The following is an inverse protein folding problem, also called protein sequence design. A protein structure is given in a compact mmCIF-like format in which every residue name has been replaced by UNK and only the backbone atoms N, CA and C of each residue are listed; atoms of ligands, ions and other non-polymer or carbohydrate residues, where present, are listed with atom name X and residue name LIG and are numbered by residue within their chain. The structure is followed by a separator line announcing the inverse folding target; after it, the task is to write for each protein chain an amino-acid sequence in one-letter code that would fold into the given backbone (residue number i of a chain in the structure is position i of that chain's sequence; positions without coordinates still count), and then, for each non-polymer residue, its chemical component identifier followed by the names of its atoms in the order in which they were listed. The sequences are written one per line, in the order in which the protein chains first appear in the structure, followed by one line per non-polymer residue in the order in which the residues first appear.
data_IF_661101288592
#
_entry.id   IF_661101288592
#
_cell.length_a   1.000
_cell.length_b   1.000
_cell.length_c   1.000
_cell.angle_alpha   90.00
_cell.angle_beta   90.00
_cell.angle_gamma   90.00
#
_symmetry.space_group_name_H-M   'P 1'
#
loop_
_entity.id
_entity.type
_entity.pdbx_description
1 polymer ?
#
# COMPACT_ATOMS: atom_id res chain seq x y z
N UNK A 1 3.73 34.62 -1.59
CA UNK A 1 5.04 34.21 -2.43
C UNK A 1 5.38 33.16 -3.33
N UNK A 2 5.45 33.07 -4.26
CA UNK A 2 5.73 32.28 -5.23
C UNK A 2 7.10 30.85 -4.69
N UNK A 3 7.37 30.36 -4.53
CA UNK A 3 7.89 29.37 -3.92
C UNK A 3 9.13 28.76 -4.86
N UNK A 4 10.05 29.53 -4.45
CA UNK A 4 11.58 29.86 -5.56
C UNK A 4 11.78 28.38 -6.12
N UNK A 5 11.72 27.38 -7.14
CA UNK A 5 11.54 26.42 -7.33
C UNK A 5 13.42 25.93 -7.73
N UNK A 6 13.87 25.05 -6.79
CA UNK A 6 15.15 25.28 -6.88
C UNK A 6 16.01 24.23 -8.66
N UNK A 7 17.37 24.74 -8.54
CA UNK A 7 17.47 24.04 -10.24
C UNK A 7 18.09 22.48 -9.94
N UNK A 8 18.22 21.98 -8.25
CA UNK A 8 18.62 20.63 -8.44
C UNK A 8 17.57 19.87 -7.38
N UNK A 9 17.67 18.63 -7.49
CA UNK A 9 17.00 18.11 -6.76
C UNK A 9 17.79 17.05 -6.20
N UNK A 10 17.56 16.91 -4.82
CA UNK A 10 18.27 16.13 -3.77
C UNK A 10 17.47 14.32 -4.43
N UNK A 11 17.93 13.26 -4.45
CA UNK A 11 17.22 12.10 -4.57
C UNK A 11 18.10 10.88 -4.51
N UNK A 12 17.21 10.20 -4.06
CA UNK A 12 18.21 8.13 -4.55
C UNK A 12 17.80 7.92 -5.74
N UNK A 13 18.30 6.91 -6.47
CA UNK A 13 18.52 6.12 -7.20
C UNK A 13 18.84 4.09 -6.99
N UNK A 14 18.14 3.62 -7.54
CA UNK A 14 18.76 2.36 -7.12
C UNK A 14 19.36 1.91 -8.65
N UNK A 15 20.59 1.56 -8.14
CA UNK A 15 21.72 1.43 -8.92
C UNK A 15 22.12 0.00 -9.37
N UNK A 16 21.96 -1.07 -10.04
CA UNK A 16 22.36 -2.28 -9.85
C UNK A 16 21.51 -2.95 -8.88
N UNK A 17 22.61 -4.66 -8.18
CA UNK A 17 21.71 -5.52 -7.66
C UNK A 17 22.41 -5.38 -6.48
N UNK A 18 22.02 -5.03 -5.31
CA UNK A 18 22.57 -5.49 -4.20
C UNK A 18 21.84 -5.28 -2.98
N UNK A 19 20.40 -4.80 -2.90
CA UNK A 19 19.96 -4.79 -1.65
C UNK A 19 19.98 -3.13 -1.43
N UNK A 20 19.96 -3.06 0.01
CA UNK A 20 20.12 -1.62 0.07
C UNK A 20 21.30 -0.82 -0.20
N UNK A 21 22.49 -1.77 -0.49
CA UNK A 21 23.79 -0.65 -1.20
C UNK A 21 23.49 -0.44 -2.61
N UNK A 22 22.62 -0.73 -3.49
CA UNK A 22 21.88 -0.46 -4.66
C UNK A 22 21.69 0.74 -4.87
N UNK A 23 21.37 1.46 -2.96
CA UNK A 23 20.59 3.13 -2.49
C UNK A 23 21.76 3.60 -3.14
N UNK A 24 21.79 4.75 -3.87
CA UNK A 24 22.86 5.72 -4.52
C UNK A 24 22.20 7.64 -4.13
N UNK A 25 22.49 7.92 -3.32
CA UNK A 25 21.88 9.57 -3.24
C UNK A 25 23.03 10.25 -3.94
N UNK A 26 22.24 11.15 -4.27
CA UNK A 26 22.69 12.22 -4.96
C UNK A 26 22.06 13.18 -5.41
N UNK A 27 22.44 14.64 -5.90
CA UNK A 27 21.86 15.70 -6.37
C UNK A 27 22.21 15.78 -8.06
N UNK A 28 21.05 16.17 -8.50
CA UNK A 28 20.95 16.21 -10.30
C UNK A 28 19.90 17.46 -10.27
N UNK A 29 19.93 17.75 -11.37
CA UNK A 29 19.27 18.92 -12.21
C UNK A 29 18.07 17.98 -12.57
N UNK A 30 17.06 19.61 -11.98
CA UNK A 30 15.74 19.47 -11.90
C UNK A 30 14.71 18.79 -13.19
N UNK A 31 14.13 18.43 -13.57
CA UNK A 31 14.09 18.19 -15.24
C UNK A 31 12.96 18.78 -15.02
N UNK A 32 12.49 19.09 -16.68
CA UNK A 32 11.67 20.24 -17.35
C UNK A 32 10.11 19.32 -16.75
N UNK A 33 9.38 20.38 -16.37
CA UNK A 33 7.78 19.93 -16.49
C UNK A 33 7.35 20.07 -17.50
N UNK A 34 6.73 18.62 -18.06
CA UNK A 34 6.15 18.72 -19.31
C UNK A 34 4.67 19.18 -19.60
N UNK A 35 4.01 19.41 -20.34
CA UNK A 35 3.08 19.97 -20.82
C UNK A 35 1.70 19.47 -20.10
N UNK A 36 1.59 18.44 -19.58
CA UNK A 36 0.61 17.38 -18.81
C UNK A 36 0.91 17.03 -17.55
N UNK A 37 2.46 17.58 -16.99
CA UNK A 37 3.18 16.85 -15.86
C UNK A 37 2.71 18.81 -14.90
N UNK A 38 2.60 17.97 -13.45
CA UNK A 38 3.24 18.26 -11.93
C UNK A 38 3.91 18.05 -11.49
N UNK A 39 4.71 19.42 -10.97
CA UNK A 39 5.70 19.66 -10.29
C UNK A 39 5.16 19.70 -9.05
N UNK A 40 6.13 18.74 -8.07
CA UNK A 40 5.07 18.31 -6.63
C UNK A 40 6.68 18.44 -5.61
N UNK A 41 6.72 19.78 -4.91
CA UNK A 41 7.37 19.50 -3.75
C UNK A 41 7.10 18.20 -2.72
N UNK A 42 7.87 17.15 -2.69
CA UNK A 42 7.46 16.35 -1.67
C UNK A 42 8.12 16.18 -0.65
N UNK A 43 6.98 16.23 0.60
CA UNK A 43 7.42 16.52 1.67
C UNK A 43 6.96 14.95 2.46
N UNK A 44 6.39 14.44 1.94
CA UNK A 44 6.19 12.52 2.70
C UNK A 44 6.49 11.69 1.80
N UNK A 45 7.48 10.98 2.09
CA UNK A 45 6.95 9.74 1.45
C UNK A 45 7.07 8.19 2.26
N UNK A 46 6.66 6.89 1.96
CA UNK A 46 6.66 5.91 3.06
C UNK A 46 7.39 4.51 1.99
N UNK A 47 7.39 3.29 3.15
CA UNK A 47 8.07 2.39 2.65
C UNK A 47 7.14 1.39 2.14
N UNK A 48 7.11 0.83 1.42
CA UNK A 48 6.38 -0.63 1.38
C UNK A 48 7.41 -1.65 1.02
N UNK A 49 7.05 -3.01 1.24
CA UNK A 49 7.57 -4.26 0.89
C UNK A 49 8.69 -4.23 -0.26
N UNK A 50 7.36 -3.92 -1.02
CA UNK A 50 8.00 -3.67 -2.47
C UNK A 50 9.18 -2.94 -2.63
N UNK A 51 9.87 -1.94 -2.09
CA UNK A 51 11.01 -1.14 -2.57
C UNK A 51 11.91 -1.72 -2.04
N UNK A 52 11.88 -2.46 -1.09
CA UNK A 52 12.95 -3.40 -0.87
C UNK A 52 13.28 -4.46 -1.71
N UNK A 53 12.32 -5.51 -2.09
CA UNK A 53 12.83 -6.16 -3.20
C UNK A 53 13.02 -5.80 -4.58
N UNK A 54 12.59 -4.88 -5.20
CA UNK A 54 13.37 -3.83 -6.15
C UNK A 54 14.47 -3.68 -5.99
N UNK A 55 14.82 -3.16 -4.65
CA UNK A 55 17.01 -2.95 -4.99
C UNK A 55 17.50 -4.89 -4.49
N UNK A 56 16.65 -5.67 -4.37
CA UNK A 56 17.47 -7.37 -4.53
C UNK A 56 16.89 -7.69 -5.70
N UNK A 57 16.24 -6.78 -6.63
CA UNK A 57 15.66 -7.45 -7.81
C UNK A 57 14.82 -9.11 -8.11
N UNK A 58 14.51 -8.51 -7.08
CA UNK A 58 13.17 -10.05 -6.59
C UNK A 58 12.12 -9.32 -6.66
N UNK A 59 11.56 -8.15 -7.34
CA UNK A 59 10.25 -7.73 -7.50
C UNK A 59 9.62 -8.27 -8.88
N UNK A 60 8.60 -8.88 -8.67
CA UNK A 60 8.09 -9.83 -10.17
C UNK A 60 7.19 -8.69 -11.56
N UNK A 61 7.12 -7.58 -10.85
CA UNK A 61 6.80 -6.86 -11.67
C UNK A 61 7.73 -5.54 -12.77
N UNK A 62 7.08 -5.05 -13.89
CA UNK A 62 8.48 -4.40 -14.52
C UNK A 62 8.94 -3.38 -14.04
N UNK A 63 10.26 -3.22 -14.28
CA UNK A 63 10.98 -2.64 -13.24
C UNK A 63 12.28 -1.58 -13.90
N UNK A 64 12.99 -1.11 -14.06
CA UNK A 64 14.15 -0.72 -14.86
C UNK A 64 15.34 -0.03 -13.61
N UNK A 65 16.36 -0.08 -14.27
CA UNK A 65 17.69 -0.01 -13.64
C UNK A 65 17.70 1.72 -13.44
N UNK A 66 18.73 2.01 -12.55
CA UNK A 66 18.74 3.96 -12.33
C UNK A 66 17.33 4.53 -12.12
N UNK A 67 16.56 3.80 -11.88
CA UNK A 67 14.59 4.43 -11.11
C UNK A 67 15.15 5.18 -9.61
N UNK A 68 14.50 6.39 -9.78
CA UNK A 68 14.38 7.47 -8.31
C UNK A 68 13.35 6.06 -7.48
N UNK A 69 13.58 5.29 -6.59
CA UNK A 69 12.38 4.21 -5.59
C UNK A 69 11.96 5.01 -4.92
N UNK A 70 10.42 4.32 -4.67
CA UNK A 70 9.63 4.73 -3.96
C UNK A 70 8.12 4.87 -4.99
N UNK A 71 6.91 4.54 -4.01
CA UNK A 71 5.60 4.60 -4.93
C UNK A 71 5.03 5.76 -4.14
N UNK A 72 4.95 5.63 -2.60
CA UNK A 72 4.27 6.80 -1.91
C UNK A 72 4.92 7.83 -1.84
N UNK A 73 4.01 9.09 -1.85
CA UNK A 73 4.37 10.10 -1.80
C UNK A 73 3.51 11.28 -1.68
N UNK A 74 3.26 12.68 -0.61
CA UNK A 74 2.64 13.21 -0.82
C UNK A 74 3.36 14.61 -0.85
N UNK A 75 2.75 16.19 -1.08
CA UNK A 75 3.99 17.10 -1.32
C UNK A 75 2.28 17.90 -1.77
N UNK A 76 3.37 19.54 -1.97
CA UNK A 76 2.79 20.40 -2.12
C UNK A 76 3.11 21.02 -3.94
N UNK A 77 1.96 21.17 -4.55
CA UNK A 77 1.92 21.43 -6.55
C UNK A 77 3.09 22.77 -6.20
N UNK A 78 4.08 23.20 -7.15
CA UNK A 78 4.63 24.26 -7.14
C UNK A 78 4.75 24.95 -8.60
N UNK A 79 4.37 24.11 -9.51
CA UNK A 79 4.35 24.57 -10.92
C UNK A 79 3.15 23.40 -11.92
N UNK A 80 2.77 23.60 -12.80
CA UNK A 80 2.18 23.14 -13.60
C UNK A 80 2.51 23.24 -15.26
N UNK A 81 2.11 22.34 -16.23
CA UNK A 81 2.38 22.16 -17.18
C UNK A 81 1.04 23.07 -17.74
N UNK A 82 1.38 23.62 -19.14
CA UNK A 82 0.07 24.82 -20.17
C UNK A 82 -1.25 23.63 -20.14
N UNK A 83 -0.81 22.30 -19.72
CA UNK A 83 -2.15 21.92 -20.40
C UNK A 83 -3.13 20.80 -19.06
N UNK A 84 -2.27 21.26 -17.82
CA UNK A 84 -2.58 20.71 -16.57
C UNK A 84 -4.33 21.36 -16.48
N UNK A 85 -4.91 20.92 -15.82
CA UNK A 85 -6.24 20.85 -15.43
C UNK A 85 -7.20 20.69 -14.40
N UNK A 86 -7.07 19.60 -13.80
CA UNK A 86 -6.75 19.10 -12.13
C UNK A 86 -6.20 19.78 -11.11
N UNK A 87 -5.30 20.15 -11.29
CA UNK A 87 -4.18 20.94 -10.30
C UNK A 87 -4.18 22.60 -10.49
N UNK A 88 -3.41 23.09 -9.45
CA UNK A 88 -2.38 24.29 -9.39
C UNK A 88 -1.97 24.29 -8.37
N UNK A 89 -0.58 25.42 -8.72
CA UNK A 89 0.09 25.53 -7.32
C UNK A 89 -0.48 25.75 -6.15
N UNK A 90 -0.06 25.42 -4.94
CA UNK A 90 -0.72 25.27 -3.73
C UNK A 90 -1.37 24.25 -3.44
N UNK A 91 -1.81 23.23 -4.08
CA UNK A 91 -2.53 22.31 -3.90
C UNK A 91 -1.60 20.71 -3.61
N UNK A 92 -2.48 20.20 -2.24
CA UNK A 92 -1.75 19.02 -1.79
C UNK A 92 -2.24 18.15 -2.36
N UNK A 93 -1.12 16.82 -2.81
CA UNK A 93 -1.48 15.71 -3.30
C UNK A 93 -0.82 14.50 -2.79
N UNK A 94 -1.42 13.33 -2.98
CA UNK A 94 -0.96 12.16 -3.20
C UNK A 94 -0.85 11.42 -4.40
N UNK A 95 0.30 10.46 -4.37
CA UNK A 95 0.81 9.83 -5.58
C UNK A 95 -0.02 8.74 -5.85
N UNK A 96 -0.36 8.25 -7.58
CA UNK A 96 -1.18 7.22 -7.54
C UNK A 96 0.22 6.33 -7.87
N UNK A 97 0.16 4.80 -7.66
CA UNK A 97 0.96 3.96 -7.36
C UNK A 97 1.27 3.94 -9.39
N UNK A 98 0.26 3.61 -10.35
CA UNK A 98 0.54 3.35 -11.52
C UNK A 98 -0.31 4.47 -12.02
N UNK A 99 0.63 5.66 -12.55
CA UNK A 99 0.00 6.63 -12.93
C UNK A 99 -0.94 7.23 -14.39
N UNK A 100 -1.69 5.80 -15.05
CA UNK A 100 -1.48 5.42 -16.50
C UNK A 100 -3.39 4.54 -15.77
N UNK A 101 -3.36 4.16 -14.93
CA UNK A 101 -4.11 3.30 -13.95
C UNK A 101 -5.60 4.03 -13.37
N UNK A 102 -6.11 5.23 -14.16
CA UNK A 102 -7.18 5.85 -14.43
C UNK A 102 -8.81 5.03 -13.42
N UNK A 103 -9.04 3.64 -14.00
CA UNK A 103 -10.10 3.36 -13.90
C UNK A 103 -10.20 1.94 -14.44
N UNK A 104 -11.30 1.21 -13.74
CA UNK A 104 -11.81 -0.23 -14.48
C UNK A 104 -10.18 -1.05 -13.77
N UNK A 105 -10.20 -2.27 -14.58
CA UNK A 105 -9.23 -3.22 -14.13
C UNK A 105 -7.57 -2.68 -14.52
N UNK A 106 -6.59 -3.40 -14.04
CA UNK A 106 -5.21 -3.20 -14.60
C UNK A 106 -5.13 -3.70 -16.03
N UNK A 107 -4.41 -3.00 -16.66
CA UNK A 107 -3.90 -3.26 -17.86
C UNK A 107 -2.87 -3.24 -18.30
N UNK A 108 -2.52 -3.70 -19.29
CA UNK A 108 -0.16 -4.29 -19.60
C UNK A 108 0.05 -2.58 -19.78
N UNK A 109 -0.55 -1.69 -20.15
CA UNK A 109 0.05 -0.43 -19.78
C UNK A 109 0.03 0.31 -19.16
N UNK A 110 -1.05 0.36 -18.53
CA UNK A 110 -1.18 1.09 -16.75
C UNK A 110 -0.07 0.22 -15.97
N UNK A 111 0.59 -1.07 -16.06
CA UNK A 111 1.38 -1.36 -15.33
C UNK A 111 2.71 -0.90 -15.31
N UNK A 112 3.05 -0.51 -17.00
CA UNK A 112 4.04 0.53 -17.25
C UNK A 112 4.61 1.75 -16.43
N UNK A 113 3.53 2.34 -15.67
CA UNK A 113 3.27 3.49 -15.52
C UNK A 113 3.89 3.54 -13.83
N UNK A 114 4.26 2.62 -13.36
CA UNK A 114 4.29 2.55 -11.55
C UNK A 114 5.39 3.09 -11.07
N UNK A 115 4.95 3.58 -9.83
CA UNK A 115 6.16 4.83 -9.74
C UNK A 115 7.35 3.75 -8.59
N UNK A 116 8.53 4.25 -9.03
CA UNK A 116 9.55 3.84 -8.33
C UNK A 116 10.16 2.20 -8.66
N UNK A 117 9.36 1.66 -10.06
CA UNK A 117 9.70 0.97 -10.80
C UNK A 117 10.10 0.91 -12.10
N UNK A 118 9.24 1.71 -12.71
CA UNK A 118 9.37 1.47 -14.43
C UNK A 118 9.44 3.29 -14.38
N UNK A 119 9.09 3.72 -13.77
CA UNK A 119 8.92 5.61 -13.63
C UNK A 119 9.57 5.92 -12.74
N UNK A 120 10.47 7.33 -12.43
CA UNK A 120 10.86 7.52 -11.40
C UNK A 120 9.88 7.77 -10.19
N UNK A 121 10.07 7.64 -9.14
CA UNK A 121 9.43 7.28 -7.82
C UNK A 121 9.32 8.89 -7.03
N UNK A 122 9.39 8.33 -5.85
CA UNK A 122 9.22 9.24 -4.49
C UNK A 122 10.31 9.63 -3.60
N UNK A 123 11.30 8.95 -3.46
CA UNK A 123 12.23 9.37 -2.75
C UNK A 123 13.22 10.39 -3.48
N UNK A 124 12.61 11.22 -3.33
CA UNK A 124 13.28 12.68 -4.32
C UNK A 124 13.06 13.84 -3.37
N UNK A 125 13.36 14.82 -3.35
CA UNK A 125 12.83 16.72 -2.73
C UNK A 125 11.39 16.78 -3.53
N UNK A 126 11.79 16.82 -5.08
CA UNK A 126 10.74 17.35 -5.74
C UNK A 126 11.05 16.26 -7.26
N UNK A 127 9.21 15.66 -7.76
CA UNK A 127 9.44 15.04 -8.91
C UNK A 127 7.94 16.03 -9.96
N UNK A 128 8.60 15.22 -10.78
CA UNK A 128 7.13 16.13 -11.74
C UNK A 128 6.39 14.53 -12.34
N UNK A 129 5.17 14.88 -12.35
CA UNK A 129 4.05 13.38 -12.24
C UNK A 129 3.35 14.05 -13.22
N UNK A 130 2.53 13.16 -14.21
CA UNK A 130 1.23 13.75 -15.05
C UNK A 130 0.19 13.46 -13.74
N UNK A 131 -0.56 14.33 -14.45
CA UNK A 131 -1.91 15.39 -13.76
C UNK A 131 -2.59 13.81 -13.95
N UNK A 132 -2.67 13.14 -14.09
CA UNK A 132 -3.89 11.81 -13.91
C UNK A 132 -3.10 10.83 -13.05
N UNK A 133 -1.86 10.86 -12.58
CA UNK A 133 -1.12 10.29 -11.53
C UNK A 133 -1.02 10.60 -10.23
N UNK A 134 -1.93 11.89 -9.83
CA UNK A 134 -2.07 12.91 -8.71
C UNK A 134 -3.33 12.51 -8.06
N UNK A 135 -4.05 12.49 -7.02
CA UNK A 135 -5.30 13.09 -6.06
C UNK A 135 -4.53 13.96 -5.00
N UNK A 136 -5.66 14.78 -5.02
CA UNK A 136 -5.86 16.03 -4.04
C UNK A 136 -5.38 14.83 -2.48
N UNK A 137 -4.56 15.56 -1.57
CA UNK A 137 -4.25 14.68 -0.45
C UNK A 137 -5.78 14.94 0.53
N UNK A 138 -6.07 14.44 1.49
CA UNK A 138 -7.19 14.32 2.52
C UNK A 138 -6.45 15.72 3.24
N UNK A 139 -7.18 16.95 3.81
CA UNK A 139 -7.00 17.85 4.28
C UNK A 139 -6.83 18.16 5.88
N UNK A 140 -7.34 17.15 6.50
CA UNK A 140 -7.04 16.70 7.74
C UNK A 140 -5.94 15.64 8.12
N UNK A 141 -5.00 15.17 7.23
CA UNK A 141 -3.99 15.00 7.16
C UNK A 141 -2.39 15.53 7.23
N UNK A 142 -1.54 15.32 7.67
CA UNK A 142 -0.02 15.78 7.35
C UNK A 142 0.57 14.65 6.38
N UNK A 143 1.80 15.59 5.41
CA UNK A 143 2.20 14.49 4.32
C UNK A 143 2.90 13.45 5.01
N UNK A 144 2.92 13.03 5.79
CA UNK A 144 3.83 11.48 5.98
C UNK A 144 2.55 11.00 6.46
N UNK A 145 1.42 10.48 6.44
CA UNK A 145 0.23 10.16 7.10
C UNK A 145 -0.39 10.12 5.42
N UNK A 146 -0.38 11.12 4.93
CA UNK A 146 -0.85 11.14 3.30
C UNK A 146 0.41 10.35 2.59
N UNK A 147 0.96 10.21 2.04
CA UNK A 147 2.31 9.28 1.49
C UNK A 147 1.77 7.98 1.56
N UNK A 148 1.33 7.75 3.02
CA UNK A 148 0.70 6.18 3.24
C UNK A 148 -0.15 5.36 2.56
N UNK A 149 -0.83 6.14 1.65
CA UNK A 149 -2.12 5.81 0.79
C UNK A 149 -1.58 5.29 -0.50
N UNK A 150 -1.01 6.12 -1.39
CA UNK A 150 -0.79 5.30 -2.59
C UNK A 150 -0.80 3.65 -3.03
N UNK A 151 0.36 3.00 -2.03
CA UNK A 151 0.31 1.32 -2.33
C UNK A 151 -0.43 1.09 -0.94
N UNK A 152 -0.21 1.48 0.33
CA UNK A 152 -0.94 0.47 1.14
C UNK A 152 -2.24 0.61 1.28
N UNK A 153 -2.90 1.52 1.51
CA UNK A 153 -4.17 2.27 1.71
C UNK A 153 -5.23 1.80 0.57
N UNK A 154 -5.05 2.28 -0.67
CA UNK A 154 -5.30 1.97 -1.91
C UNK A 154 -5.40 0.74 -2.12
N UNK A 155 -4.49 -0.63 -1.62
CA UNK A 155 -4.60 -1.78 -1.84
C UNK A 155 -5.69 -2.49 -1.19
N UNK A 156 -5.59 -2.36 0.30
CA UNK A 156 -6.93 -2.65 1.56
C UNK A 156 -7.77 -2.01 0.62
N UNK A 157 -8.28 -0.44 0.22
CA UNK A 157 -9.46 -0.37 -0.58
C UNK A 157 -9.61 -0.66 -1.64
N UNK A 158 -9.22 -1.48 -2.33
CA UNK A 158 -9.09 -2.21 -3.70
C UNK A 158 -9.75 -3.50 -3.27
N UNK A 159 -9.18 -4.22 -2.31
CA UNK A 159 -9.53 -5.39 -1.41
C UNK A 159 -10.80 -5.66 -1.10
N UNK A 160 -11.37 -4.44 -0.92
CA UNK A 160 -12.70 -4.61 0.09
C UNK A 160 -13.50 -3.73 -0.66
N UNK A 161 -13.36 -2.94 -1.40
CA UNK A 161 -14.27 -2.46 -2.41
C UNK A 161 -14.20 -2.23 -3.54
N UNK A 162 -13.10 -2.76 -4.22
CA UNK A 162 -12.77 -2.67 -5.69
C UNK A 162 -13.50 -3.95 -6.47
N UNK A 163 -13.94 -4.94 -5.97
CA UNK A 163 -14.42 -6.19 -6.96
C UNK A 163 -16.08 -5.60 -6.78
N UNK A 164 -16.71 -5.41 -7.63
CA UNK A 164 -18.47 -5.44 -8.06
C UNK A 164 -18.75 -6.13 -7.67
N UNK A 165 -18.89 -7.62 -7.64
CA UNK A 165 -19.74 -8.62 -7.37
C UNK A 165 -19.28 -9.00 -5.48
N UNK A 166 -18.37 -8.45 -4.88
CA UNK A 166 -17.61 -8.65 -3.87
C UNK A 166 -17.18 -7.33 -3.18
N UNK A 167 -18.00 -6.24 -3.28
CA UNK A 167 -17.90 -5.47 -2.43
C UNK A 167 -18.64 -5.55 -0.55
N UNK A 168 -17.15 -4.96 0.15
CA UNK A 168 -17.79 -5.25 1.33
C UNK A 168 -18.75 -5.15 2.12
N UNK A 169 -19.60 -5.33 2.89
CA UNK A 169 -21.50 -4.71 3.02
C UNK A 169 -21.14 -4.73 4.65
N UNK A 170 -21.59 -3.78 5.62
CA UNK A 170 -22.13 -4.27 6.63
C UNK A 170 -22.43 -5.16 7.54
N UNK A 171 -21.87 -5.88 8.65
CA UNK A 171 -21.91 -7.23 9.05
C UNK A 171 -20.70 -8.35 8.83
N UNK A 172 -20.32 -8.21 7.55
CA UNK A 172 -19.67 -9.16 7.26
C UNK A 172 -18.24 -8.98 7.79
N UNK A 173 -17.78 -10.67 7.51
CA UNK A 173 -16.42 -10.82 8.04
C UNK A 173 -15.13 -10.69 7.28
N UNK A 174 -14.55 -10.06 7.92
CA UNK A 174 -12.90 -9.54 7.03
C UNK A 174 -11.56 -10.14 8.13
N UNK A 175 -11.32 -11.23 7.22
CA UNK A 175 -9.55 -12.03 7.91
C UNK A 175 -8.64 -10.88 7.11
N UNK A 176 -7.70 -10.14 8.20
CA UNK A 176 -6.52 -9.44 7.98
C UNK A 176 -5.47 -10.01 8.30
N UNK A 177 -3.97 -10.22 8.00
CA UNK A 177 -2.66 -10.94 8.43
C UNK A 177 -2.16 -9.80 8.49
N UNK A 178 -1.26 -10.23 9.89
CA UNK A 178 -0.11 -8.99 10.75
C UNK A 178 -0.65 -7.70 11.03
N UNK A 179 0.51 -6.77 10.97
CA UNK A 179 0.13 -5.26 11.53
C UNK A 179 0.70 -4.70 10.58
N UNK A 180 1.18 -5.16 9.42
CA UNK A 180 1.44 -4.43 7.98
C UNK A 180 0.44 -3.25 7.89
N UNK A 181 1.10 -2.26 7.07
CA UNK A 181 0.44 -1.03 6.24
C UNK A 181 -0.91 -1.59 5.36
N UNK A 182 -0.94 -2.42 4.99
CA UNK A 182 -2.43 -3.12 3.93
C UNK A 182 -3.38 -3.61 5.09
N UNK A 183 -3.18 -4.48 5.87
CA UNK A 183 -3.72 -4.78 7.07
C UNK A 183 -4.33 -3.84 8.20
N UNK A 184 -3.78 -3.24 8.53
CA UNK A 184 -4.15 -1.99 9.29
C UNK A 184 -4.87 -1.18 8.74
N UNK A 185 -4.68 -0.86 7.74
CA UNK A 185 -5.48 -0.09 6.71
C UNK A 185 -6.71 -1.03 6.51
N UNK A 186 -6.78 -2.22 6.45
CA UNK A 186 -8.21 -3.43 6.09
C UNK A 186 -8.88 -3.08 7.19
N UNK A 187 -8.10 -3.39 8.48
CA UNK A 187 -9.11 -3.63 9.69
C UNK A 187 -9.74 -2.31 9.91
N UNK A 188 -9.21 -0.75 9.58
CA UNK A 188 -9.56 0.48 9.71
C UNK A 188 -11.11 -0.02 8.80
N UNK A 189 -10.81 0.04 8.07
CA UNK A 189 -11.73 0.31 6.75
C UNK A 189 -13.11 -0.83 6.76
N UNK A 190 -12.27 -1.96 7.20
CA UNK A 190 -13.81 -3.08 7.60
C UNK A 190 -14.95 -2.36 9.03
N UNK A 191 -13.82 -1.93 9.65
CA UNK A 191 -14.55 -1.24 10.80
C UNK A 191 -15.40 -0.39 10.80
N UNK A 192 -15.11 1.17 10.04
CA UNK A 192 -15.66 1.62 9.14
C UNK A 192 -17.11 2.00 8.59
N UNK A 193 -17.01 0.05 7.97
CA UNK A 193 -17.76 0.04 6.83
C UNK A 193 -18.84 -0.93 7.77
N UNK A 194 -18.60 -0.92 9.36
CA UNK A 194 -19.63 -1.71 10.07
C UNK A 194 -19.50 -3.19 9.82
N UNK A 195 -18.25 -3.76 9.24
CA UNK A 195 -17.88 -5.08 9.21
C UNK A 195 -17.08 -5.37 10.79
N UNK A 196 -17.37 -6.97 10.83
CA UNK A 196 -16.69 -7.78 11.99
C UNK A 196 -15.35 -8.55 11.43
N UNK A 197 -14.43 -8.06 12.32
CA UNK A 197 -12.88 -8.70 11.60
C UNK A 197 -12.30 -9.62 12.89
N UNK A 198 -11.61 -10.20 11.85
CA UNK A 198 -10.43 -11.02 12.72
C UNK A 198 -9.49 -11.05 11.98
N UNK A 199 -7.84 -11.14 12.81
CA UNK A 199 -7.30 -10.18 12.36
C UNK A 199 -6.04 -11.50 12.78
N UNK A 200 -5.44 -11.51 12.55
CA UNK A 200 -4.10 -12.72 12.73
C UNK A 200 -2.65 -12.03 13.09
N UNK A 201 -1.82 -12.65 13.83
CA UNK A 201 -0.12 -11.69 14.77
C UNK A 201 0.29 -12.57 14.90
N UNK A 202 1.71 -12.59 15.06
CA UNK A 202 2.94 -13.64 15.66
C UNK A 202 3.07 -12.92 17.26
N UNK A 203 2.60 -11.87 17.38
CA UNK A 203 3.16 -11.16 18.70
C UNK A 203 1.83 -10.65 19.21
N UNK A 204 1.85 -10.97 20.67
CA UNK A 204 0.93 -10.22 21.53
C UNK A 204 1.17 -8.84 22.15
N UNK A 205 2.43 -8.05 21.84
CA UNK A 205 1.98 -6.46 21.69
C UNK A 205 1.48 -6.14 20.56
N UNK A 206 2.02 -6.34 19.23
CA UNK A 206 1.44 -6.37 18.37
C UNK A 206 -0.13 -6.10 17.92
N UNK A 207 -0.45 -7.53 18.56
CA UNK A 207 -2.43 -7.72 19.05
C UNK A 207 -2.99 -6.60 20.20
N UNK A 208 -2.55 -5.79 20.96
CA UNK A 208 -2.80 -4.56 21.43
C UNK A 208 -2.98 -3.29 19.78
N UNK A 209 -2.40 -3.14 19.56
CA UNK A 209 -2.91 -2.18 18.49
C UNK A 209 -4.07 -2.66 17.84
N UNK A 210 -4.15 -4.18 17.42
CA UNK A 210 -5.15 -4.42 16.30
C UNK A 210 -6.48 -4.48 17.34
N UNK A 211 -6.60 -4.97 18.66
CA UNK A 211 -7.37 -4.60 19.84
C UNK A 211 -8.29 -2.91 19.40
N UNK A 212 -7.01 -1.93 19.78
CA UNK A 212 -7.19 -0.42 19.64
C UNK A 212 -7.85 -0.19 18.57
N UNK A 213 -7.82 -0.78 17.30
CA UNK A 213 -7.86 -0.39 16.19
C UNK A 213 -9.63 -1.46 15.84
N UNK A 214 -10.14 -2.00 16.67
CA UNK A 214 -11.43 -2.38 16.67
C UNK A 214 -11.38 -4.10 15.85
N UNK A 215 -10.48 -4.84 16.03
CA UNK A 215 -10.31 -6.07 15.70
C UNK A 215 -11.16 -6.92 16.62
N UNK A 216 -12.25 -7.81 16.35
CA UNK A 216 -13.24 -8.42 16.83
C UNK A 216 -12.70 -9.44 17.66
N UNK A 217 -11.55 -10.30 17.06
CA UNK A 217 -11.16 -11.34 17.50
C UNK A 217 -9.28 -11.35 16.44
N UNK A 218 -8.80 -11.87 17.96
CA UNK A 218 -7.35 -12.03 17.41
C UNK A 218 -6.42 -13.38 17.60
N UNK A 219 -6.35 -13.69 16.70
CA UNK A 219 -5.37 -15.43 16.70
C UNK A 219 -3.82 -14.92 16.23
N UNK A 220 -3.42 -15.26 17.36
CA UNK A 220 -2.06 -15.50 17.37
C UNK A 220 -1.72 -16.45 16.67
N UNK A 221 -1.27 -16.66 15.31
CA UNK A 221 -0.79 -17.82 14.62
C UNK A 221 0.28 -18.64 14.94
N UNK A 222 0.92 -17.97 16.28
CA UNK A 222 2.12 -19.16 16.32
C UNK A 222 1.93 -20.41 17.51
N UNK A 223 1.13 -19.67 18.39
CA UNK A 223 0.36 -20.30 19.41
C UNK A 223 -1.13 -20.97 18.87
N UNK A 224 -1.22 -20.70 17.54
CA UNK A 224 -2.56 -21.38 16.53
C UNK A 224 -2.17 -21.44 15.46
N UNK A 225 -1.54 -22.59 15.43
CA UNK A 225 -0.73 -23.05 13.49
C UNK A 225 -2.32 -23.07 12.39
N UNK A 226 -2.98 -23.82 12.72
CA UNK A 226 -4.32 -23.75 12.57
C UNK A 226 -5.40 -23.07 12.44
N UNK A 227 -4.46 -21.84 12.40
CA UNK A 227 -5.66 -19.95 12.55
C UNK A 227 -6.99 -20.37 11.41
N UNK A 228 -6.82 -20.97 10.35
CA UNK A 228 -7.67 -20.81 9.58
C UNK A 228 -9.26 -21.54 10.21
N UNK A 229 -8.71 -22.56 10.91
CA UNK A 229 -9.81 -23.64 11.08
C UNK A 229 -10.67 -22.83 12.16
N UNK A 230 -9.99 -22.04 13.18
CA UNK A 230 -10.28 -21.36 14.54
C UNK A 230 -10.62 -20.17 13.66
N UNK A 231 -10.43 -19.22 12.85
CA UNK A 231 -11.48 -18.07 12.36
C UNK A 231 -12.73 -18.83 11.90
N UNK A 232 -12.59 -20.24 10.75
CA UNK A 232 -13.95 -20.58 10.34
C UNK A 232 -15.01 -20.64 11.66
N UNK A 233 -14.83 -21.34 12.86
CA UNK A 233 -14.76 -21.32 14.37
C UNK A 233 -15.49 -20.31 14.89
N UNK A 234 -14.67 -19.21 14.90
CA UNK A 234 -15.54 -18.02 15.39
C UNK A 234 -16.29 -17.19 14.40
N UNK A 235 -16.97 -17.92 13.47
CA UNK A 235 -17.78 -17.36 12.51
C UNK A 235 -18.44 -18.25 12.59
N UNK A 236 -19.12 -19.15 13.69
CA UNK A 236 -20.02 -20.18 13.89
C UNK A 236 -19.92 -21.26 12.44
N UNK A 237 -18.67 -21.49 12.14
CA UNK A 237 -18.10 -22.63 11.14
C UNK A 237 -18.44 -22.15 9.60
N UNK A 238 -19.35 -20.96 9.49
CA UNK A 238 -19.75 -20.63 8.16
C UNK A 238 -18.21 -20.02 7.29
N UNK A 239 -17.09 -19.70 8.03
CA UNK A 239 -16.14 -18.70 7.72
C UNK A 239 -16.02 -17.31 6.99
N UNK A 240 -14.96 -16.65 7.15
CA UNK A 240 -15.22 -15.21 6.45
C UNK A 240 -15.79 -15.06 4.99
N UNK A 241 -15.61 -13.57 4.89
CA UNK A 241 -16.48 -13.44 3.23
C UNK A 241 -15.51 -12.42 2.67
N UNK A 242 -14.68 -11.86 3.22
CA UNK A 242 -12.87 -11.64 3.08
C UNK A 242 -11.86 -11.81 3.53
N UNK A 243 -10.87 -12.48 3.03
CA UNK A 243 -9.39 -12.55 3.64
C UNK A 243 -8.86 -11.59 2.41
N UNK A 244 -8.09 -10.93 3.50
CA UNK A 244 -6.40 -10.05 2.90
C UNK A 244 -5.67 -10.55 3.02
N UNK A 245 -4.66 -11.35 1.92
CA UNK A 245 -3.75 -12.55 1.78
C UNK A 245 -2.59 -11.58 1.27
N UNK A 246 -1.62 -11.42 2.74
CA UNK A 246 -0.42 -10.62 2.46
C UNK A 246 0.76 -11.45 2.63
N UNK A 247 0.74 -12.73 2.88
CA UNK A 247 1.32 -13.61 3.22
C UNK A 247 2.25 -14.03 2.52
N UNK A 248 1.13 -14.97 1.63
CA UNK A 248 1.51 -15.74 0.33
C UNK A 248 1.62 -17.04 0.58
N UNK A 249 2.35 -17.81 -0.25
CA UNK A 249 2.31 -19.35 -0.25
C UNK A 249 1.84 -19.96 1.05
N UNK A 250 2.67 -19.47 1.88
CA UNK A 250 2.86 -20.06 3.71
C UNK A 250 1.76 -20.01 4.59
N UNK A 251 0.61 -19.22 3.83
CA UNK A 251 -0.95 -18.97 4.71
C UNK A 251 -2.05 -19.25 3.59
N UNK A 252 -1.81 -19.43 2.25
CA UNK A 252 -3.00 -19.74 1.40
C UNK A 252 -3.83 -20.65 1.70
N UNK A 253 -3.08 -21.94 2.25
CA UNK A 253 -4.14 -23.33 2.76
C UNK A 253 -5.12 -22.55 3.94
N UNK A 254 -4.70 -22.11 4.80
CA UNK A 254 -5.74 -21.29 6.13
C UNK A 254 -5.91 -20.58 5.74
N UNK A 255 -5.28 -19.53 4.63
CA UNK A 255 -6.84 -18.83 3.98
C UNK A 255 -8.17 -19.51 3.15
N UNK A 256 -7.88 -20.19 2.62
CA UNK A 256 -8.50 -21.11 1.84
C UNK A 256 -9.73 -22.00 3.14
N UNK A 257 -9.00 -22.68 4.13
CA UNK A 257 -9.91 -23.69 5.38
C UNK A 257 -10.70 -22.35 5.88
N UNK A 258 -10.16 -20.77 5.77
CA UNK A 258 -11.17 -19.74 6.96
C UNK A 258 -12.47 -19.66 5.75
N UNK A 259 -11.89 -19.15 4.42
CA UNK A 259 -13.20 -18.84 3.81
C UNK A 259 -14.70 -19.50 3.76
N UNK A 260 -15.77 -18.37 3.68
CA UNK A 260 -16.87 -19.08 3.59
C UNK A 260 -17.35 -19.58 2.10
N UNK A 261 -17.99 -20.16 1.80
CA UNK A 261 -19.13 -20.27 0.16
C UNK A 261 -19.57 -18.95 -0.21
N UNK A 262 -18.64 -18.94 -1.48
CA UNK A 262 -18.65 -17.01 -2.49
C UNK A 262 -17.63 -16.13 -1.53
N UNK A 263 -17.17 -16.63 -0.65
CA UNK A 263 -16.04 -15.68 -0.53
C UNK A 263 -15.21 -15.01 -1.18
N UNK A 264 -14.45 -14.11 -0.71
CA UNK A 264 -13.54 -13.52 -1.72
C UNK A 264 -11.63 -13.65 -1.40
N UNK A 265 -11.04 -14.29 -1.62
CA UNK A 265 -9.24 -13.96 -0.90
C UNK A 265 -8.82 -13.32 -2.12
N UNK A 266 -8.17 -11.90 -1.89
CA UNK A 266 -7.50 -11.60 -2.40
C UNK A 266 -6.62 -11.14 -2.40
N UNK A 267 -5.75 -12.01 -3.03
CA UNK A 267 -3.91 -12.06 -2.71
C UNK A 267 -3.30 -10.89 -3.48
N UNK A 268 -1.91 -10.25 -2.80
CA UNK A 268 -1.42 -8.65 -2.46
C UNK A 268 -0.26 -9.15 -2.90
N UNK A 269 0.42 -10.49 -2.04
CA UNK A 269 2.03 -10.57 -1.66
C UNK A 269 2.30 -11.27 -0.91
N UNK A 270 3.45 -11.52 -1.02
CA UNK A 270 4.38 -12.92 -0.10
C UNK A 270 4.92 -12.36 0.72
N UNK A 271 5.07 -11.30 1.67
CA UNK A 271 5.68 -11.46 2.56
C UNK A 271 6.58 -11.96 3.21
N UNK A 272 5.47 -12.93 3.91
CA UNK A 272 6.16 -14.30 4.50
C UNK A 272 6.79 -15.51 3.36
N UNK A 273 7.58 -14.88 2.33
CA UNK A 273 8.03 -15.61 1.65
C UNK A 273 7.77 -16.27 0.05
N UNK A 274 8.24 -17.05 -0.32
CA UNK A 274 7.82 -17.83 -1.56
C UNK A 274 8.02 -19.49 -1.55
N UNK A 275 8.11 -19.86 -0.81
CA UNK A 275 7.83 -21.52 -0.28
C UNK A 275 6.60 -21.90 -0.63
N UNK A 276 6.81 -22.90 -1.49
CA UNK A 276 5.64 -23.04 -2.95
C UNK A 276 5.15 -24.73 -1.76
N UNK A 277 5.63 -25.23 -1.00
CA UNK A 277 6.17 -26.66 -0.99
C UNK A 277 4.71 -27.38 -0.65
N UNK A 278 3.91 -26.30 0.04
CA UNK A 278 2.43 -26.43 0.58
C UNK A 278 1.46 -25.76 0.10
N UNK A 279 2.03 -25.00 -1.03
CA UNK A 279 0.69 -24.45 -1.87
C UNK A 279 -0.44 -24.72 -2.17
N UNK A 280 -1.79 -24.16 -2.09
CA UNK A 280 -3.06 -24.60 -2.77
C UNK A 280 -3.07 -24.92 -4.45
N UNK A 281 -3.41 -25.76 -4.52
CA UNK A 281 -3.53 -25.43 -5.85
C UNK A 281 -5.65 -24.69 -6.58
N UNK A 282 -5.17 -25.17 -8.08
CA UNK A 282 -6.59 -24.50 -8.57
C UNK A 282 -7.71 -25.19 -7.78
N UNK A 283 -7.54 -26.37 -7.96
CA UNK A 283 -8.92 -27.46 -7.40
C UNK A 283 -9.49 -27.12 -5.84
N UNK A 284 -8.36 -26.44 -5.05
CA UNK A 284 -8.81 -26.29 -4.00
C UNK A 284 -9.94 -24.74 -4.24
N UNK A 285 -9.54 -24.17 -5.24
CA UNK A 285 -10.88 -23.19 -4.93
C UNK A 285 -12.18 -23.42 -5.41
N UNK A 286 -12.21 -24.64 -6.14
CA UNK A 286 -13.59 -25.17 -6.56
C UNK A 286 -14.35 -25.88 -5.23
N UNK A 287 -13.38 -26.80 -4.80
CA UNK A 287 -13.58 -27.11 -3.20
C UNK A 287 -14.28 -26.02 -2.20
N UNK A 288 -13.68 -24.93 -2.44
CA UNK A 288 -14.05 -23.88 -1.46
C UNK A 288 -15.27 -23.46 -1.64
N UNK A 289 -15.78 -23.55 -3.04
CA UNK A 289 -16.47 -22.56 -3.68
C UNK A 289 -16.34 -21.06 -3.43
N UNK A 290 -15.16 -20.67 -3.81
CA UNK A 290 -14.64 -18.96 -3.43
C UNK A 290 -14.30 -18.27 -5.19
N UNK A 291 -13.82 -17.08 -4.82
CA UNK A 291 -13.19 -16.60 -5.55
C UNK A 291 -11.39 -16.32 -4.70
N UNK A 292 -10.45 -16.59 -5.83
CA UNK A 292 -9.42 -15.78 -5.70
C UNK A 292 -8.97 -14.40 -6.67
N UNK A 293 -8.77 -13.62 -5.93
CA UNK A 293 -7.96 -12.37 -6.74
C UNK A 293 -6.79 -12.03 -6.20
N UNK A 294 -6.20 -11.51 -7.73
CA UNK A 294 -4.66 -11.18 -7.58
C UNK A 294 -5.06 -9.49 -7.77
N UNK A 295 -4.52 -8.50 -6.82
CA UNK A 295 -4.17 -7.12 -7.56
C UNK A 295 -2.86 -6.70 -6.77
N UNK A 296 -2.62 -5.50 -8.45
CA UNK A 296 -1.77 -4.88 -7.94
C UNK A 296 -2.15 -3.18 -7.41
N UNK A 297 -2.41 -3.17 -6.35
CA UNK A 297 -2.63 -1.98 -5.87
C UNK A 297 -4.52 -1.68 -6.24
N UNK A 298 -4.64 -0.39 -7.20
CA UNK A 298 -5.71 0.31 -7.32
C UNK A 298 -5.58 1.44 -7.94
N UNK A 299 -6.82 1.75 -8.95
CA UNK A 299 -6.97 2.86 -9.89
C UNK A 299 -7.20 4.34 -8.68
N UNK A 300 -7.40 5.27 -9.79
CA UNK A 300 -7.45 6.62 -9.14
C UNK A 300 -8.85 6.50 -8.61
N UNK A 301 -9.65 6.62 -9.74
CA UNK A 301 -11.14 6.45 -9.04
C UNK A 301 -11.64 6.28 -7.48
N UNK A 302 -11.03 4.61 -7.42
CA UNK A 302 -10.57 4.36 -5.76
C UNK A 302 -9.81 5.07 -5.23
N UNK A 303 -8.89 5.71 -5.06
CA UNK A 303 -7.90 6.14 -4.70
C UNK A 303 -8.59 7.59 -3.98
N UNK A 304 -9.51 8.43 -4.98
CA UNK A 304 -10.43 9.81 -4.44
C UNK A 304 -11.51 9.25 -4.02
N UNK A 305 -12.16 7.75 -4.18
CA UNK A 305 -13.02 7.50 -2.99
C UNK A 305 -12.60 6.86 -1.53
N UNK A 306 -11.60 6.63 -1.35
CA UNK A 306 -10.64 6.43 0.05
C UNK A 306 -10.15 7.63 0.25
N UNK A 307 -9.56 8.54 -0.24
CA UNK A 307 -9.52 9.91 0.21
C UNK A 307 -10.71 10.40 0.75
N UNK A 308 -12.12 10.59 0.28
CA UNK A 308 -13.10 11.33 0.92
C UNK A 308 -13.29 10.34 2.50
N UNK A 309 -13.35 8.84 1.94
CA UNK A 309 -14.20 8.27 3.34
C UNK A 309 -13.14 8.74 4.28
N UNK A 310 -11.90 8.89 4.35
CA UNK A 310 -11.11 9.27 5.43
C UNK A 310 -10.57 10.86 5.95
N UNK A 311 -11.14 11.78 5.01
CA UNK A 311 -11.55 13.20 5.30
C UNK A 311 -12.74 12.55 5.98
N UNK A 312 -14.51 12.45 5.59
CA UNK A 312 -15.44 11.87 6.02
C UNK A 312 -15.40 11.48 7.61
N UNK A 313 -14.12 10.41 8.18
CA UNK A 313 -14.00 9.56 9.26
C UNK A 313 -12.44 9.74 9.79
N UNK A 314 -12.03 11.04 10.56
CA UNK A 314 -10.43 11.07 10.60
C UNK A 314 -10.53 10.27 11.71
N UNK A 315 -11.44 10.10 12.82
CA UNK A 315 -10.84 9.77 13.98
C UNK A 315 -10.55 7.97 13.88
N UNK A 316 -11.46 7.57 12.80
CA UNK A 316 -11.45 5.80 12.25
C UNK A 316 -10.50 5.50 11.73
N UNK A 317 -10.19 6.69 10.59
CA UNK A 317 -9.46 6.48 9.24
C UNK A 317 -8.22 6.81 9.25
N UNK A 318 -7.91 7.35 10.39
CA UNK A 318 -6.51 8.10 10.40
C UNK A 318 -5.71 6.91 10.20
N UNK A 319 -4.53 7.29 9.18
CA UNK A 319 -3.23 6.42 9.13
C UNK A 319 -2.69 6.29 10.05
N UNK A 320 -2.62 4.46 10.38
CA UNK A 320 -1.38 4.58 11.18
C UNK A 320 0.33 4.37 10.92
N UNK A 321 0.97 5.63 10.93
CA UNK A 321 2.14 5.87 10.95
C UNK A 321 3.09 5.16 11.65
N UNK A 322 4.26 4.45 12.03
CA UNK A 322 5.11 4.10 12.72
C UNK A 322 5.58 5.32 13.67
N UNK A 323 6.10 5.43 14.87
CA UNK A 323 6.67 6.35 15.68
C UNK A 323 8.03 6.92 15.13
N UNK A 324 8.46 5.83 14.77
CA UNK A 324 9.83 5.84 13.76
C UNK A 324 9.75 6.39 12.87
N UNK A 325 9.79 8.12 12.88
CA UNK A 325 10.03 8.45 11.39
C UNK A 325 11.50 9.08 10.82
N UNK A 326 11.73 8.64 9.50
CA UNK A 326 13.15 8.63 9.14
C UNK A 326 13.12 10.01 8.32
N UNK A 327 14.47 10.53 7.58
CA UNK A 327 14.65 11.41 6.56
C UNK A 327 14.92 10.52 5.61
N UNK A 328 14.95 11.66 4.39
CA UNK A 328 15.07 11.39 3.18
C UNK A 328 16.43 10.52 3.09
N UNK A 329 17.54 11.45 3.68
CA UNK A 329 19.15 10.95 3.76
C UNK A 329 18.97 9.51 4.51
N UNK A 330 18.33 9.57 5.80
CA UNK A 330 18.46 7.97 6.26
C UNK A 330 17.73 7.06 5.62
N UNK A 331 17.43 7.13 4.06
CA UNK A 331 16.51 5.68 3.72
C UNK A 331 17.06 4.97 3.75
N UNK A 332 18.39 4.29 3.73
CA UNK A 332 18.88 3.07 3.85
C UNK A 332 18.49 2.70 5.31
N UNK A 333 18.88 3.12 6.39
CA UNK A 333 18.60 2.46 7.70
C UNK A 333 17.05 2.59 7.98
N UNK A 334 16.06 3.45 6.93
CA UNK A 334 14.37 2.87 7.08
C UNK A 334 14.14 1.65 6.28
N UNK A 335 14.85 1.56 5.25
CA UNK A 335 14.94 -0.10 4.93
C UNK A 335 15.02 -1.08 5.68
N UNK A 336 16.39 -0.72 6.47
CA UNK A 336 16.79 -1.99 6.78
C UNK A 336 15.86 -2.32 8.23
N UNK A 337 15.68 -1.15 8.84
CA UNK A 337 14.00 -0.97 9.69
C UNK A 337 13.00 -2.03 9.00
N UNK A 338 12.75 -1.05 7.94
CA UNK A 338 11.27 -2.30 7.58
C UNK A 338 11.71 -3.44 7.21
N UNK A 339 12.88 -4.01 7.12
CA UNK A 339 13.10 -5.41 6.16
C UNK A 339 12.76 -6.37 7.87
N UNK A 340 13.65 -5.27 8.96
CA UNK A 340 13.41 -6.36 9.96
C UNK A 340 11.94 -6.89 10.89
N UNK A 341 10.99 -6.37 10.28
CA UNK A 341 9.79 -6.62 10.46
C UNK A 341 9.24 -5.89 11.62
N UNK A 342 10.02 -4.90 12.39
CA UNK A 342 9.94 -4.36 13.91
C UNK A 342 8.51 -3.11 13.82
N UNK A 343 8.43 -2.82 12.45
CA UNK A 343 7.76 -1.95 12.75
C UNK A 343 6.12 -2.25 12.35
N UNK A 344 5.67 -1.35 12.90
CA UNK A 344 3.46 -0.81 12.95
C UNK A 344 3.38 -0.30 11.80
N UNK A 345 2.42 -0.56 11.13
CA UNK A 345 1.47 0.40 9.97
C UNK A 345 2.51 0.26 9.26
N UNK A 346 2.90 1.35 8.81
CA UNK A 346 4.16 2.64 7.68
C UNK A 346 5.15 3.20 8.15
N UNK A 347 5.72 3.01 7.57
CA UNK A 347 7.32 3.57 7.92
C UNK A 347 7.22 4.79 7.53
N UNK A 348 7.74 5.98 7.75
CA UNK A 348 6.66 7.55 7.40
C UNK A 348 8.84 7.68 6.89
N UNK A 349 8.60 8.58 5.82
CA UNK A 349 10.15 9.30 5.66
C UNK A 349 9.38 10.58 5.30
N UNK A 350 10.05 11.51 6.10
CA UNK A 350 10.22 13.40 5.70
C UNK A 350 10.88 13.87 5.13
N UNK A 351 10.62 14.64 4.47
CA UNK A 351 11.17 15.07 3.47
C UNK A 351 11.42 16.65 3.36
N UNK A 352 12.48 17.47 3.27
CA UNK A 352 12.32 18.52 3.97
C UNK A 352 12.96 19.73 2.07
#
# INVERSE_FOLDING_TARGET
MSQEIPQTVRQWNVKGLGGPDALHFSEQPLSKVGDNQVLVKIQGASLNYRDLIIAEAKYPFPQVADVVPGSDGAGTVVAIGKHVTRFKPGDKVVTLFNQGHIGGNLDALSVQTGLGGVVDGTFRTFGAFDEQGLVHMPSNLNFVEGATLTCAGLTAWNALFGSADNKLLPGQWVLTQGTGGVSIFAVQFAKAAGARVIATTSSNEKAKLLQKLGADHIINYRETPEWGAKAKELTGGVGVDHVVEVAGPTSMKQSLTSIKFGGVITIIGFVAGTDDNEQPGFLNVLTNICTTRGVLVGNRGQLEEMCRAIEANPEALRPVVDPKVFTLEQLKEAYAYQWSGKHQGKVGIKIE
#
